data_IF_110135720061
#
_entry.id   IF_110135720061
#
_cell.length_a   1.000
_cell.length_b   1.000
_cell.length_c   1.000
_cell.angle_alpha   90.00
_cell.angle_beta   90.00
_cell.angle_gamma   90.00
#
_symmetry.space_group_name_H-M   'P 1'
#
loop_
_entity.id
_entity.type
_entity.pdbx_description
1 polymer ?
#
# COMPACT_ATOMS: atom_id res chain seq x y z
N UNK A 1 6.66 10.93 -12.70
CA UNK A 1 4.94 10.65 -12.87
C UNK A 1 4.51 12.34 -12.42
N UNK A 2 4.02 12.70 -13.36
CA UNK A 2 3.41 13.98 -13.31
C UNK A 2 1.90 13.80 -12.86
N UNK A 3 1.38 14.41 -12.23
CA UNK A 3 0.03 14.85 -11.38
C UNK A 3 -0.47 15.90 -11.50
N UNK A 4 -1.54 16.30 -12.10
CA UNK A 4 -2.55 17.64 -12.10
C UNK A 4 -3.59 17.90 -11.28
N UNK A 5 -3.37 18.43 -10.25
CA UNK A 5 -4.21 18.95 -8.92
C UNK A 5 -5.21 20.08 -9.77
N UNK A 6 -6.32 20.08 -9.63
CA UNK A 6 -7.46 20.63 -9.97
C UNK A 6 -8.01 21.55 -8.68
N UNK A 7 -7.19 22.74 -7.70
CA UNK A 7 -7.94 23.34 -6.48
C UNK A 7 -8.80 23.31 -6.13
N UNK A 8 -10.19 23.81 -7.18
CA UNK A 8 -11.57 23.62 -6.91
C UNK A 8 -12.16 22.18 -6.45
N UNK A 9 -11.39 21.17 -7.01
CA UNK A 9 -11.76 19.99 -6.64
C UNK A 9 -10.49 19.12 -5.76
N UNK A 10 -9.72 19.52 -5.35
CA UNK A 10 -8.84 18.98 -4.39
C UNK A 10 -8.29 20.27 -3.72
N UNK A 11 -8.50 20.83 -2.90
CA UNK A 11 -8.03 21.99 -2.15
C UNK A 11 -6.97 21.88 -1.30
N UNK A 12 -6.90 20.96 -0.97
CA UNK A 12 -5.68 21.00 0.10
C UNK A 12 -4.82 19.61 -0.14
N UNK A 13 -4.25 19.05 -1.43
CA UNK A 13 -3.62 18.07 -1.94
C UNK A 13 -2.14 18.40 -2.14
N UNK A 14 -1.97 19.53 -2.27
CA UNK A 14 -0.90 20.32 -2.72
C UNK A 14 -0.01 20.86 -1.45
N UNK A 15 -0.98 21.29 -0.34
CA UNK A 15 0.15 21.50 1.07
C UNK A 15 -0.46 19.96 1.67
N UNK A 16 -1.12 19.22 1.47
CA UNK A 16 -0.67 17.90 2.39
C UNK A 16 0.54 17.56 2.00
N UNK A 17 0.86 17.29 0.72
CA UNK A 17 1.75 16.49 -0.38
C UNK A 17 3.29 17.55 0.08
N UNK A 18 3.32 18.57 0.05
CA UNK A 18 4.18 19.43 0.71
C UNK A 18 4.54 19.12 2.17
N UNK A 19 3.63 19.48 3.00
CA UNK A 19 3.82 19.06 4.82
C UNK A 19 4.33 17.37 4.51
N UNK A 20 4.48 16.86 3.69
CA UNK A 20 4.59 15.13 4.07
C UNK A 20 5.85 14.80 3.35
N UNK A 21 6.37 16.04 2.14
CA UNK A 21 7.29 15.71 1.28
C UNK A 21 7.99 16.90 2.31
N UNK A 22 8.51 17.35 3.04
CA UNK A 22 8.97 18.46 3.85
C UNK A 22 10.50 17.73 4.70
N UNK A 23 11.57 18.12 4.69
CA UNK A 23 12.75 17.65 4.41
C UNK A 23 12.64 16.51 5.85
N UNK A 24 12.22 17.05 7.39
CA UNK A 24 12.51 16.63 8.31
C UNK A 24 11.56 15.11 7.98
N UNK A 25 10.61 15.25 7.82
CA UNK A 25 9.20 14.02 7.47
C UNK A 25 9.77 13.15 6.66
N UNK A 26 10.87 13.82 5.36
CA UNK A 26 10.98 12.75 3.97
C UNK A 26 12.26 11.84 4.77
N UNK A 27 12.71 12.28 6.00
CA UNK A 27 14.12 11.19 6.13
C UNK A 27 13.42 10.29 6.80
N UNK A 28 12.51 10.44 7.83
CA UNK A 28 12.21 9.36 8.64
C UNK A 28 11.57 8.33 7.99
N UNK A 29 12.07 6.85 8.35
CA UNK A 29 11.69 5.86 7.43
C UNK A 29 10.43 5.38 7.50
N UNK A 30 9.64 5.79 8.65
CA UNK A 30 8.35 5.74 8.67
C UNK A 30 7.67 6.12 7.74
N UNK A 31 7.88 7.30 7.28
CA UNK A 31 7.21 8.09 6.02
C UNK A 31 6.92 6.75 4.71
N UNK A 32 6.10 6.52 4.59
CA UNK A 32 5.32 5.84 2.99
C UNK A 32 5.02 6.82 2.31
N UNK A 33 5.30 8.09 2.70
CA UNK A 33 4.32 9.18 1.52
C UNK A 33 5.22 9.15 0.20
N UNK A 34 4.20 9.02 -1.00
CA UNK A 34 5.27 9.63 -2.24
C UNK A 34 6.37 10.66 -2.35
N UNK A 35 7.52 10.76 -2.47
CA UNK A 35 7.98 12.18 -2.23
C UNK A 35 7.80 12.76 -3.85
N UNK A 36 7.83 14.34 -3.42
CA UNK A 36 7.05 15.17 -4.13
C UNK A 36 8.96 15.73 -4.58
N UNK A 37 8.90 15.77 -6.15
CA UNK A 37 10.53 16.02 -6.53
C UNK A 37 10.27 17.39 -6.96
N UNK A 38 9.20 18.06 -7.15
CA UNK A 38 8.92 19.81 -7.82
C UNK A 38 7.59 19.69 -8.24
N UNK A 39 7.15 21.17 -8.03
CA UNK A 39 5.56 21.51 -7.85
C UNK A 39 5.69 22.98 -8.27
N UNK A 40 4.71 22.88 -9.90
CA UNK A 40 4.77 24.23 -10.56
C UNK A 40 2.71 24.62 -11.03
N UNK A 41 2.66 25.66 -10.73
CA UNK A 41 1.35 26.04 -11.37
C UNK A 41 1.80 26.32 -13.19
N UNK A 42 0.06 25.73 -13.70
CA UNK A 42 0.07 25.59 -14.77
C UNK A 42 -0.35 27.13 -15.75
N UNK A 43 0.64 27.91 -16.45
CA UNK A 43 0.75 29.13 -17.06
C UNK A 43 -1.37 29.08 -17.15
N UNK A 44 -1.57 28.53 -17.82
CA UNK A 44 -2.66 28.79 -18.81
C UNK A 44 -4.41 28.44 -17.83
N UNK A 45 -3.69 27.78 -16.99
CA UNK A 45 -5.06 27.51 -15.86
C UNK A 45 -4.66 27.85 -14.59
N UNK A 46 -5.03 28.39 -14.00
CA UNK A 46 -5.02 29.08 -12.22
C UNK A 46 -5.52 28.32 -11.10
N UNK A 47 -6.31 26.93 -11.62
CA UNK A 47 -6.52 26.32 -10.50
C UNK A 47 -6.10 25.40 -10.73
N UNK A 48 -4.91 24.77 -11.63
CA UNK A 48 -4.54 24.17 -12.21
C UNK A 48 -3.11 23.85 -11.45
N UNK A 49 -2.02 22.73 -10.71
CA UNK A 49 -0.50 22.64 -10.18
C UNK A 49 -0.48 21.43 -10.58
N UNK A 50 0.98 21.22 -11.54
CA UNK A 50 1.46 20.28 -11.47
C UNK A 50 2.68 19.67 -10.25
N UNK A 51 2.04 18.21 -9.82
CA UNK A 51 2.99 17.68 -8.91
C UNK A 51 3.95 16.89 -9.38
N UNK A 52 5.18 16.62 -9.22
CA UNK A 52 6.24 15.93 -9.93
C UNK A 52 6.67 15.19 -9.48
N UNK A 53 6.78 13.70 -9.43
CA UNK A 53 6.92 13.01 -8.39
C UNK A 53 8.01 11.41 -8.96
N UNK A 54 8.41 10.81 -8.20
CA UNK A 54 9.52 9.08 -9.51
C UNK A 54 8.47 8.81 -10.22
N UNK A 55 9.11 8.11 -10.92
CA UNK A 55 7.89 6.83 -11.78
C UNK A 55 7.92 5.75 -10.79
N UNK A 56 7.06 5.69 -10.13
CA UNK A 56 6.70 4.66 -9.63
C UNK A 56 5.42 3.13 -10.28
N UNK A 57 5.53 2.11 -9.82
CA UNK A 57 4.56 1.06 -9.88
C UNK A 57 4.15 0.62 -9.43
N UNK A 58 2.79 0.37 -9.47
CA UNK A 58 1.59 -0.28 -8.97
C UNK A 58 2.15 -1.31 -7.40
N UNK A 59 1.29 -1.61 -6.57
CA UNK A 59 1.88 -2.37 -5.24
C UNK A 59 2.19 -4.16 -5.59
N UNK A 60 1.31 -4.17 -6.12
CA UNK A 60 0.85 -5.61 -7.33
C UNK A 60 1.13 -6.04 -8.93
N UNK A 61 2.14 -5.48 -9.14
CA UNK A 61 2.27 -5.60 -10.58
C UNK A 61 3.75 -5.23 -10.61
N UNK A 62 4.74 -6.87 -10.50
CA UNK A 62 4.48 -7.96 -10.81
C UNK A 62 3.74 -8.59 -10.10
N UNK A 63 2.95 -9.79 -9.52
CA UNK A 63 2.22 -10.53 -8.54
C UNK A 63 3.27 -10.42 -7.56
N UNK A 64 2.77 -10.70 -6.17
CA UNK A 64 3.67 -11.44 -5.13
C UNK A 64 3.81 -12.97 -5.32
N UNK A 65 4.85 -13.41 -4.83
CA UNK A 65 4.95 -15.02 -5.19
C UNK A 65 4.95 -15.59 -3.79
N UNK A 66 5.67 -14.81 -2.98
CA UNK A 66 4.96 -15.98 -1.33
C UNK A 66 4.24 -15.10 -0.74
N UNK A 67 3.76 -15.89 0.81
CA UNK A 67 3.33 -14.89 2.27
C UNK A 67 4.19 -13.89 2.35
N UNK A 68 5.58 -14.59 2.43
CA UNK A 68 6.24 -13.40 3.07
C UNK A 68 6.42 -12.34 2.34
N UNK A 69 6.04 -11.67 0.79
CA UNK A 69 6.35 -10.89 -0.10
C UNK A 69 4.86 -9.92 0.44
N UNK A 70 3.90 -10.43 0.65
CA UNK A 70 2.94 -10.20 1.47
C UNK A 70 2.73 -9.21 2.59
N UNK A 71 3.33 -10.32 3.66
CA UNK A 71 3.66 -9.35 4.59
C UNK A 71 4.31 -8.29 5.00
N UNK A 72 5.61 -8.37 4.38
CA UNK A 72 6.46 -7.29 3.60
C UNK A 72 5.85 -6.02 3.66
N UNK A 73 4.69 -6.07 2.43
CA UNK A 73 4.04 -5.15 1.94
C UNK A 73 3.05 -4.66 2.88
N UNK A 74 2.28 -5.63 3.95
CA UNK A 74 1.15 -5.18 4.69
C UNK A 74 2.12 -4.48 5.96
N UNK A 75 3.04 -5.07 6.41
CA UNK A 75 4.07 -4.38 7.18
C UNK A 75 4.36 -2.93 7.08
N UNK A 76 4.77 -2.41 5.93
CA UNK A 76 5.10 -1.54 5.42
C UNK A 76 3.86 -0.32 5.20
N UNK A 77 3.35 -0.96 5.11
CA UNK A 77 1.69 0.05 4.34
C UNK A 77 0.85 0.27 5.80
N UNK A 78 0.76 -0.51 6.43
CA UNK A 78 0.30 -0.36 8.10
C UNK A 78 1.20 0.57 8.88
N UNK A 79 2.54 0.36 8.97
CA UNK A 79 3.96 1.83 9.26
C UNK A 79 3.53 2.84 8.63
N UNK A 80 3.56 2.77 7.58
CA UNK A 80 3.40 4.26 6.67
C UNK A 80 1.97 4.90 7.36
N UNK A 81 0.84 4.37 7.47
CA UNK A 81 -0.74 4.51 7.87
C UNK A 81 -0.95 4.74 9.49
N UNK A 82 -0.13 4.62 10.52
CA UNK A 82 0.44 4.69 11.40
C UNK A 82 1.32 6.07 11.81
N UNK A 83 2.45 6.05 10.90
CA UNK A 83 3.15 7.74 11.12
C UNK A 83 2.34 8.42 10.69
N UNK A 84 0.82 8.53 9.40
CA UNK A 84 0.18 9.40 9.18
C UNK A 84 -0.68 10.39 9.78
N UNK A 85 -0.79 8.87 10.54
CA UNK A 85 -2.03 9.07 11.68
C UNK A 85 -1.25 9.81 13.30
N UNK A 86 0.46 9.66 13.64
CA UNK A 86 0.83 9.72 14.01
C UNK A 86 1.02 11.64 14.07
N UNK A 87 1.28 11.89 12.61
CA UNK A 87 1.25 13.13 12.12
C UNK A 87 0.05 13.90 12.24
N UNK A 88 -1.07 13.45 12.49
CA UNK A 88 -2.48 13.96 12.68
C UNK A 88 -3.01 13.94 10.76
N UNK A 89 -2.97 13.08 10.12
CA UNK A 89 -3.49 13.08 8.76
C UNK A 89 -4.17 12.01 8.65
N UNK A 90 -5.10 12.19 8.22
CA UNK A 90 -5.63 11.12 7.64
C UNK A 90 -5.75 11.07 5.92
N UNK A 91 -5.10 9.49 4.91
CA UNK A 91 -5.18 9.84 4.04
C UNK A 91 -6.96 10.06 3.16
N UNK A 92 -7.90 8.92 3.62
CA UNK A 92 -9.33 8.88 3.35
C UNK A 92 -9.48 8.36 2.05
N UNK A 93 -8.60 7.80 1.19
CA UNK A 93 -8.67 6.76 0.37
C UNK A 93 -7.85 5.96 -0.23
N UNK A 94 -8.06 5.12 0.80
CA UNK A 94 -6.75 3.78 1.41
C UNK A 94 -7.34 2.70 0.68
N UNK A 95 -7.10 3.12 -0.72
CA UNK A 95 -7.10 1.56 -1.80
C UNK A 95 -5.56 1.10 -2.71
N UNK A 96 -5.74 0.02 -2.72
CA UNK A 96 -4.44 -0.79 -3.44
C UNK A 96 -3.88 0.10 -4.59
N UNK A 97 -5.48 0.71 -5.27
CA UNK A 97 -4.18 1.40 -6.45
C UNK A 97 -3.43 2.92 -6.24
N UNK A 98 -3.84 3.09 -5.14
CA UNK A 98 -3.22 4.18 -4.63
C UNK A 98 -1.73 4.12 -3.40
N UNK A 99 -1.08 2.86 -3.90
CA UNK A 99 -0.04 2.04 -3.31
C UNK A 99 0.86 1.77 -4.16
N UNK A 100 1.88 2.72 -4.09
CA UNK A 100 2.81 1.74 -5.21
C UNK A 100 4.36 1.67 -4.44
N UNK A 101 5.17 1.26 -5.66
CA UNK A 101 6.83 0.90 -4.79
C UNK A 101 7.68 1.53 -6.05
N UNK A 102 8.84 1.61 -5.53
CA UNK A 102 10.10 2.05 -6.05
C UNK A 102 11.00 1.18 -6.83
N UNK A 103 10.69 1.31 -7.97
CA UNK A 103 11.29 0.18 -8.92
C UNK A 103 12.62 -0.08 -8.75
N UNK A 104 13.21 1.08 -9.03
CA UNK A 104 15.02 0.89 -9.29
C UNK A 104 15.37 -0.33 -8.40
N UNK A 105 15.40 -1.04 -7.49
CA UNK A 105 16.21 -2.15 -7.02
C UNK A 105 15.51 -3.40 -7.81
N UNK A 106 13.88 -3.57 -8.12
CA UNK A 106 13.44 -4.53 -8.96
C UNK A 106 13.58 -4.47 -10.33
N UNK A 107 13.71 -3.12 -11.04
CA UNK A 107 13.80 -2.84 -12.61
C UNK A 107 15.43 -1.96 -12.50
N UNK A 108 16.33 -2.61 -12.71
CA UNK A 108 17.64 -2.10 -12.60
C UNK A 108 16.83 -1.14 -14.15
N UNK A 109 17.10 -1.88 -15.48
CA UNK A 109 16.95 -1.00 -16.61
C UNK A 109 15.70 -0.49 -16.76
N UNK A 110 14.69 -0.10 -15.40
CA UNK A 110 13.33 0.65 -15.77
C UNK A 110 12.33 -0.60 -16.15
N UNK A 111 11.17 0.42 -16.60
CA UNK A 111 10.13 -0.09 -17.71
C UNK A 111 9.69 1.07 -18.24
N UNK A 112 8.49 0.21 -19.66
CA UNK A 112 8.52 1.69 -20.50
C UNK A 112 6.93 2.78 -19.77
N UNK A 113 6.62 3.75 -19.38
CA UNK A 113 5.87 4.63 -17.94
C UNK A 113 4.36 3.89 -18.54
N UNK A 114 4.24 3.88 -19.91
CA UNK A 114 2.85 3.98 -20.25
C UNK A 114 2.52 2.06 -20.19
N UNK A 115 3.16 1.39 -21.26
CA UNK A 115 3.07 -0.15 -21.22
C UNK A 115 3.90 -0.90 -20.20
N UNK A 116 3.40 -1.22 -18.94
CA UNK A 116 4.82 -1.33 -18.01
C UNK A 116 5.42 -2.72 -18.07
N UNK A 117 4.55 -3.54 -18.78
CA UNK A 117 5.05 -4.95 -19.58
C UNK A 117 6.31 -4.95 -20.36
N UNK A 118 6.82 -3.84 -21.03
CA UNK A 118 7.51 -3.70 -22.01
C UNK A 118 9.01 -3.11 -20.96
N UNK A 119 10.27 -3.65 -21.74
CA UNK A 119 11.26 -2.71 -21.49
C UNK A 119 11.15 -1.01 -21.99
N UNK A 120 12.21 -0.46 -21.56
CA UNK A 120 12.10 1.42 -21.57
C UNK A 120 12.01 1.57 -23.60
N UNK A 121 13.04 1.06 -23.68
CA UNK A 121 12.93 0.67 -25.05
C UNK A 121 11.49 0.55 -25.79
N UNK A 122 10.91 0.15 -25.38
CA UNK A 122 9.89 -0.90 -26.34
C UNK A 122 9.90 -2.40 -26.98
N UNK A 123 11.33 -2.63 -27.37
CA UNK A 123 11.52 -3.45 -27.91
C UNK A 123 11.53 -4.56 -27.32
N UNK A 124 11.17 -4.89 -26.09
CA UNK A 124 10.91 -6.47 -25.57
C UNK A 124 10.25 -6.38 -23.77
N UNK A 125 10.14 -7.68 -23.24
CA UNK A 125 9.43 -7.30 -22.09
C UNK A 125 10.27 -6.73 -20.88
N UNK A 126 10.06 -6.01 -20.00
CA UNK A 126 10.26 -5.64 -18.27
C UNK A 126 11.54 -6.57 -18.04
N UNK A 127 12.36 -6.49 -18.18
CA UNK A 127 13.04 -8.12 -16.97
C UNK A 127 12.92 -7.32 -15.38
N UNK A 128 12.53 -7.86 -14.39
CA UNK A 128 12.77 -7.91 -13.28
C UNK A 128 12.84 -9.17 -12.60
N UNK A 129 13.81 -8.82 -11.35
CA UNK A 129 13.84 -9.65 -10.18
C UNK A 129 12.35 -9.59 -9.74
N UNK A 130 12.59 -10.78 -7.99
CA UNK A 130 11.33 -11.04 -7.10
C UNK A 130 11.47 -10.02 -6.03
N UNK A 131 10.91 -9.45 -5.55
CA UNK A 131 10.84 -8.64 -4.22
C UNK A 131 11.79 -9.71 -3.02
N UNK A 132 11.43 -10.62 -2.89
CA UNK A 132 12.06 -11.92 -2.12
C UNK A 132 13.74 -11.38 -2.43
N UNK A 133 14.46 -10.93 -3.86
CA UNK A 133 16.07 -10.96 -4.40
C UNK A 133 16.11 -9.69 -3.97
N UNK A 134 15.06 -8.83 -4.46
CA UNK A 134 15.29 -6.95 -4.78
C UNK A 134 14.05 -7.00 -3.76
N UNK A 135 14.12 -6.32 -2.34
CA UNK A 135 13.26 -6.08 -1.46
C UNK A 135 12.67 -4.66 -1.51
N UNK A 136 11.56 -4.24 -1.74
CA UNK A 136 10.89 -2.96 -2.89
C UNK A 136 10.47 -2.10 -1.11
N UNK A 137 10.38 -0.66 -1.51
CA UNK A 137 9.85 0.43 -0.62
C UNK A 137 8.65 0.78 -1.32
N UNK A 138 7.52 0.42 -0.30
CA UNK A 138 6.05 0.89 -0.53
C UNK A 138 6.13 2.07 -0.08
N UNK A 139 5.30 3.09 -0.98
CA UNK A 139 4.52 4.21 -1.24
C UNK A 139 3.02 4.79 -1.31
N UNK A 140 2.28 5.30 -0.09
CA UNK A 140 1.03 6.33 -0.82
C UNK A 140 1.25 7.02 -1.64
N UNK A 141 0.35 7.21 -2.26
CA UNK A 141 -0.17 8.11 -3.33
C UNK A 141 -1.15 8.43 -3.33
N UNK A 142 -1.55 9.67 -3.79
CA UNK A 142 -3.13 10.30 -4.26
C UNK A 142 -3.79 10.85 -2.88
N UNK A 143 -3.15 11.82 -2.73
CA UNK A 143 -3.75 13.15 -1.53
C UNK A 143 -4.80 14.04 -1.71
N UNK A 144 -5.55 13.63 -2.51
CA UNK A 144 -6.85 14.34 -3.15
C UNK A 144 -7.56 14.69 -1.90
N UNK A 145 -8.07 13.47 -1.22
CA UNK A 145 -9.55 13.50 -0.04
C UNK A 145 -8.34 13.68 1.23
N UNK A 146 -7.25 13.36 1.45
CA UNK A 146 -6.74 13.78 2.12
C UNK A 146 -7.17 14.65 2.90
N UNK A 147 -6.65 14.79 4.51
CA UNK A 147 -7.20 16.11 5.33
C UNK A 147 -6.09 16.16 6.96
N UNK A 148 -5.82 17.00 7.13
CA UNK A 148 -4.47 17.22 8.43
C UNK A 148 -5.32 17.87 9.64
N UNK A 149 -4.84 17.26 10.59
CA UNK A 149 -5.92 17.86 11.88
C UNK A 149 -5.52 18.52 12.66
N UNK A 150 -5.59 19.77 13.48
CA UNK A 150 -4.89 20.54 14.54
C UNK A 150 -5.20 19.59 15.76
N UNK A 151 -5.05 19.14 16.67
CA UNK A 151 -5.05 18.82 17.89
C UNK A 151 -5.74 19.38 19.03
N UNK A 152 -5.52 20.95 18.69
CA UNK A 152 -6.07 21.60 19.41
C UNK A 152 -7.75 21.97 18.90
N UNK A 153 -8.24 21.74 17.63
CA UNK A 153 -9.46 21.31 17.39
C UNK A 153 -10.14 20.97 17.63
N UNK A 154 -9.97 19.71 18.72
CA UNK A 154 -10.51 18.93 19.49
C UNK A 154 -10.47 17.21 18.33
N UNK A 155 -11.15 16.40 18.57
CA UNK A 155 -11.45 15.33 17.58
C UNK A 155 -11.49 15.95 15.87
N UNK A 156 -10.94 14.88 15.47
CA UNK A 156 -11.27 15.48 13.44
C UNK A 156 -13.11 14.81 13.19
N UNK A 157 -13.71 15.75 12.21
CA UNK A 157 -14.86 15.48 12.40
C UNK A 157 -14.49 15.95 10.49
N UNK A 158 -15.30 14.87 9.69
CA UNK A 158 -15.54 15.13 8.62
C UNK A 158 -17.06 14.81 7.64
N UNK A 159 -17.19 15.47 6.73
CA UNK A 159 -18.63 14.76 5.98
C UNK A 159 -17.47 13.65 5.27
N UNK A 160 -17.94 12.56 5.54
CA UNK A 160 -18.05 11.27 4.31
C UNK A 160 -17.97 11.66 2.90
N UNK A 161 -16.96 10.94 2.50
CA UNK A 161 -16.14 10.90 0.92
C UNK A 161 -16.26 9.77 0.55
N UNK A 162 -16.84 8.84 -0.45
CA UNK A 162 -17.04 7.64 -1.16
C UNK A 162 -15.81 7.99 -1.74
N UNK A 163 -14.48 7.60 -1.86
CA UNK A 163 -13.30 7.28 -2.56
C UNK A 163 -13.36 5.74 -3.03
N UNK A 164 -12.38 5.79 -3.60
CA UNK A 164 -12.07 4.35 -4.54
C UNK A 164 -12.91 2.75 -3.75
N UNK A 165 -12.88 2.92 -2.42
CA UNK A 165 -13.56 2.12 -2.21
C UNK A 165 -15.21 2.61 -1.31
N UNK A 166 -16.53 1.64 -1.82
CA UNK A 166 -17.67 2.26 -1.40
C UNK A 166 -18.40 1.16 -0.86
N UNK A 167 -17.31 0.44 -0.47
CA UNK A 167 -18.28 -0.41 0.86
C UNK A 167 -18.71 -0.10 2.28
N UNK A 168 -17.93 1.30 2.64
CA UNK A 168 -17.93 1.60 4.24
C UNK A 168 -19.52 1.57 4.50
N UNK A 169 -19.64 1.52 5.34
CA UNK A 169 -20.88 0.61 6.42
C UNK A 169 -21.46 2.06 6.86
N UNK A 170 -20.44 3.04 7.47
CA UNK A 170 -21.45 3.85 7.75
C UNK A 170 -21.73 5.27 6.82
N UNK A 171 -21.10 5.03 5.54
CA UNK A 171 -21.64 5.79 4.39
C UNK A 171 -22.90 5.73 3.93
N UNK A 172 -22.87 3.99 3.81
CA UNK A 172 -24.09 3.76 3.10
C UNK A 172 -25.74 4.24 3.52
N UNK A 173 -25.97 5.06 4.75
CA UNK A 173 -27.60 5.32 4.83
C UNK A 173 -27.05 6.97 5.36
N UNK A 174 -25.66 7.70 5.06
CA UNK A 174 -25.50 9.09 6.24
C UNK A 174 -26.60 10.15 6.21
N UNK A 175 -26.93 10.87 7.16
CA UNK A 175 -28.16 11.23 7.23
C UNK A 175 -27.86 12.68 7.49
N UNK A 176 -26.16 12.94 7.28
CA UNK A 176 -25.43 14.36 7.96
C UNK A 176 -24.49 14.40 8.88
N UNK A 177 -24.57 13.29 9.44
CA UNK A 177 -23.58 13.69 10.56
C UNK A 177 -21.90 13.68 10.46
N UNK A 178 -20.91 14.47 11.36
CA UNK A 178 -19.68 14.33 10.96
C UNK A 178 -19.17 13.32 11.13
N UNK A 179 -18.23 12.49 10.83
CA UNK A 179 -17.65 10.90 11.18
C UNK A 179 -16.26 11.44 11.16
N UNK A 180 -15.52 10.17 12.23
CA UNK A 180 -14.42 10.56 12.42
C UNK A 180 -13.26 9.49 11.11
N UNK A 181 -12.51 10.50 10.67
CA UNK A 181 -11.92 9.56 9.50
C UNK A 181 -10.74 8.81 9.70
N UNK A 182 -10.36 8.50 11.12
CA UNK A 182 -9.42 7.62 11.62
C UNK A 182 -9.65 6.14 11.61
N UNK A 183 -11.01 5.82 12.14
CA UNK A 183 -11.65 4.22 11.78
C UNK A 183 -12.04 4.23 10.19
N UNK A 184 -12.17 5.09 9.78
CA UNK A 184 -12.57 4.79 8.48
C UNK A 184 -11.37 4.75 7.50
N UNK A 185 -9.99 5.17 7.72
CA UNK A 185 -9.20 4.45 7.34
C UNK A 185 -8.60 3.10 7.61
N UNK A 186 -9.18 2.97 8.71
CA UNK A 186 -8.74 1.27 9.53
C UNK A 186 -9.65 0.01 8.37
N UNK A 187 -10.82 0.88 8.26
CA UNK A 187 -11.99 0.09 7.58
C UNK A 187 -11.15 -0.17 6.19
N UNK A 188 -10.67 1.17 5.05
CA UNK A 188 -9.77 0.87 4.31
C UNK A 188 -8.57 -0.23 4.20
N UNK A 189 -8.46 0.04 5.33
CA UNK A 189 -7.16 -0.98 5.11
C UNK A 189 -7.46 -2.48 5.52
N UNK A 190 -8.28 -3.29 5.97
CA UNK A 190 -8.87 -3.78 6.44
C UNK A 190 -9.65 -4.70 4.85
N UNK A 191 -10.58 -3.75 4.28
CA UNK A 191 -10.76 -3.96 3.28
C UNK A 191 -9.93 -4.44 2.07
N UNK A 192 -8.95 -3.48 1.78
CA UNK A 192 -7.35 -3.81 1.56
C UNK A 192 -6.85 -4.84 1.59
N UNK A 193 -6.90 -5.19 2.67
CA UNK A 193 -6.07 -6.93 3.23
C UNK A 193 -7.07 -8.11 2.35
N UNK A 194 -8.29 -8.36 2.31
CA UNK A 194 -9.36 -8.61 1.94
C UNK A 194 -9.28 -8.79 0.70
N UNK A 195 -9.20 -7.89 -0.41
CA UNK A 195 -8.80 -7.74 -1.69
C UNK A 195 -7.62 -8.17 -2.72
N UNK A 196 -6.53 -7.76 -1.11
CA UNK A 196 -5.51 -8.04 -1.89
C UNK A 196 -4.93 -9.63 -1.34
N UNK A 197 -5.15 -10.03 -0.30
CA UNK A 197 -4.50 -11.36 0.88
C UNK A 197 -5.66 -12.30 0.83
N UNK A 198 -6.69 -12.43 1.26
CA UNK A 198 -7.36 -13.04 1.09
C UNK A 198 -8.53 -13.77 0.39
N UNK A 199 -8.17 -13.69 -0.59
CA UNK A 199 -7.93 -14.56 -2.24
C UNK A 199 -7.21 -15.46 -2.05
N UNK A 200 -6.09 -15.69 -1.83
CA UNK A 200 -4.90 -16.21 -1.79
C UNK A 200 -4.91 -17.60 -0.60
N UNK A 201 -5.12 -18.85 -1.16
CA UNK A 201 -4.41 -19.34 0.43
C UNK A 201 -3.53 -19.46 1.13
N UNK A 202 -3.60 -19.65 2.64
CA UNK A 202 -2.60 -19.42 3.37
C UNK A 202 -2.69 -18.16 4.08
N UNK A 203 -3.47 -17.29 3.10
CA UNK A 203 -3.67 -16.37 4.33
C UNK A 203 -4.83 -16.15 5.39
N UNK A 204 -5.16 -16.92 6.13
CA UNK A 204 -6.10 -17.12 6.58
C UNK A 204 -5.88 -16.97 8.46
N UNK A 205 -4.43 -16.88 8.57
CA UNK A 205 -3.71 -16.20 10.02
C UNK A 205 -4.61 -14.84 10.37
N UNK A 206 -4.70 -13.70 8.88
CA UNK A 206 -5.18 -12.60 9.12
C UNK A 206 -6.34 -12.31 9.61
N UNK A 207 -7.47 -13.22 9.48
CA UNK A 207 -8.90 -13.26 9.70
C UNK A 207 -9.43 -12.40 10.51
N UNK A 208 -8.88 -12.58 11.57
CA UNK A 208 -9.45 -12.08 13.25
C UNK A 208 -9.17 -10.98 13.13
N UNK A 209 -7.93 -10.12 12.94
CA UNK A 209 -7.45 -9.01 12.48
C UNK A 209 -8.08 -8.29 11.37
N UNK A 210 -8.17 -8.46 10.53
CA UNK A 210 -9.29 -8.15 9.08
C UNK A 210 -10.64 -7.80 9.59
N UNK A 211 -11.24 -8.79 10.14
CA UNK A 211 -12.34 -9.08 10.57
C UNK A 211 -12.68 -7.57 11.37
N UNK A 212 -12.26 -7.63 12.47
CA UNK A 212 -11.76 -6.16 13.36
C UNK A 212 -12.19 -5.09 12.29
N UNK A 213 -11.02 -4.85 11.83
CA UNK A 213 -10.51 -4.03 10.99
C UNK A 213 -11.84 -3.40 10.13
N UNK A 214 -12.47 -4.44 9.50
CA UNK A 214 -13.69 -4.25 9.18
C UNK A 214 -15.38 -4.29 9.25
N UNK A 215 -15.08 -4.08 10.73
CA UNK A 215 -16.28 -3.55 11.39
C UNK A 215 -17.49 -2.80 11.18
N UNK A 216 -18.45 -3.32 10.93
CA UNK A 216 -19.70 -2.34 10.62
C UNK A 216 -19.65 -0.71 11.51
N UNK A 217 -19.93 -0.99 12.82
CA UNK A 217 -19.75 -0.30 13.86
C UNK A 217 -18.61 0.21 13.70
N UNK A 218 -17.72 1.85 13.86
CA UNK A 218 -16.63 2.22 13.47
C UNK A 218 -15.87 2.44 14.95
N UNK A 219 -16.44 2.48 15.64
CA UNK A 219 -15.96 2.11 17.44
C UNK A 219 -15.85 0.88 17.77
N UNK A 220 -15.84 -0.44 17.44
CA UNK A 220 -15.16 -1.92 17.61
C UNK A 220 -14.62 -1.64 16.44
N UNK A 221 -13.39 -0.86 15.67
CA UNK A 221 -12.49 -0.91 14.67
C UNK A 221 -11.55 -0.74 15.67
N UNK A 222 -10.26 -1.30 15.57
CA UNK A 222 -8.84 -1.00 16.44
C UNK A 222 -8.38 -0.04 15.88
N UNK A 223 -7.66 0.56 16.87
CA UNK A 223 -6.77 1.87 16.51
C UNK A 223 -5.52 1.06 15.26
N UNK A 224 -5.06 2.02 15.04
CA UNK A 224 -3.73 2.00 13.94
C UNK A 224 -2.20 1.31 14.66
N UNK A 225 -2.45 1.28 16.31
CA UNK A 225 -1.17 1.14 16.79
C UNK A 225 -2.02 -0.39 17.27
N UNK A 226 -2.87 -0.89 17.97
CA UNK A 226 -3.52 -1.98 17.99
C UNK A 226 -3.58 -3.28 16.87
N UNK A 227 -3.35 -2.33 15.58
CA UNK A 227 -3.49 -3.01 14.33
C UNK A 227 -1.75 -3.42 14.36
N UNK A 228 -1.02 -2.36 14.01
CA UNK A 228 0.52 -2.54 13.69
C UNK A 228 0.98 -4.47 15.04
N UNK A 229 0.54 -3.57 15.95
CA UNK A 229 1.02 -4.55 17.05
C UNK A 229 0.29 -6.12 17.41
N UNK A 230 -0.99 -6.05 16.75
CA UNK A 230 -1.77 -7.78 16.50
C UNK A 230 -1.39 -8.00 15.77
N UNK A 231 -0.83 -7.47 14.60
CA UNK A 231 0.12 -7.68 12.78
C UNK A 231 1.42 -8.49 13.39
N UNK A 232 1.98 -8.02 13.90
CA UNK A 232 3.22 -8.40 14.22
C UNK A 232 3.34 -9.69 15.48
N UNK A 233 1.90 -9.67 16.36
CA UNK A 233 1.63 -10.95 17.16
C UNK A 233 1.54 -12.41 16.27
N UNK A 234 0.58 -12.08 15.14
CA UNK A 234 0.15 -13.12 14.00
C UNK A 234 1.36 -13.53 13.46
N UNK A 235 1.79 -12.42 13.20
CA UNK A 235 2.96 -13.38 12.85
C UNK A 235 4.37 -14.29 13.36
N UNK A 236 4.51 -13.80 14.68
CA UNK A 236 5.55 -14.80 15.53
C UNK A 236 5.86 -16.38 15.31
N UNK A 237 4.15 -16.72 15.32
CA UNK A 237 4.03 -18.38 14.93
C UNK A 237 4.29 -18.74 13.71
N UNK A 238 4.44 -17.64 12.35
CA UNK A 238 4.81 -17.99 11.39
C UNK A 238 6.35 -18.88 10.58
N UNK A 239 6.37 -19.57 10.65
CA UNK A 239 7.80 -20.41 10.10
C UNK A 239 8.22 -19.72 9.06
N UNK A 240 9.76 -19.92 8.48
CA UNK A 240 10.40 -19.67 6.66
C UNK A 240 9.54 -20.32 5.86
N UNK A 241 8.81 -21.79 6.49
CA UNK A 241 8.40 -22.53 5.33
C UNK A 241 7.30 -21.51 4.57
N UNK A 242 6.19 -21.26 5.67
CA UNK A 242 5.13 -20.52 6.07
C UNK A 242 5.40 -19.42 4.74
N UNK A 243 6.54 -18.65 5.49
CA UNK A 243 6.27 -17.47 4.68
C UNK A 243 6.97 -17.64 3.80
N UNK A 244 7.60 -18.43 2.99
CA UNK A 244 8.13 -18.69 1.58
C UNK A 244 7.23 -19.67 0.76
N UNK A 245 6.09 -19.78 1.21
CA UNK A 245 5.37 -20.53 0.72
C UNK A 245 4.61 -19.97 -0.46
N UNK A 246 4.04 -20.79 -1.71
CA UNK A 246 3.00 -19.56 -2.95
C UNK A 246 2.44 -19.29 -2.15
N UNK A 247 1.44 -18.67 -3.20
CA UNK A 247 -0.18 -17.69 -3.12
C UNK A 247 -0.73 -18.49 -3.99
N UNK A 248 -1.12 -19.86 -3.78
CA UNK A 248 -2.04 -20.09 -5.04
C UNK A 248 -3.65 -19.32 -4.81
N UNK A 249 -4.62 -18.76 -5.48
CA UNK A 249 -5.25 -18.63 -5.59
C UNK A 249 -6.54 -19.29 -5.02
N UNK A 250 -7.29 -18.76 -4.26
CA UNK A 250 -8.75 -19.52 -3.09
C UNK A 250 -9.37 -19.52 -4.53
N UNK A 251 -10.45 -20.89 -4.39
CA UNK A 251 -11.51 -21.32 -5.84
C UNK A 251 -11.19 -21.16 -7.39
N UNK A 252 -9.50 -21.43 -7.45
CA UNK A 252 -9.39 -21.40 -8.84
C UNK A 252 -8.28 -22.72 -8.92
N UNK A 253 -8.42 -23.56 -9.01
CA UNK A 253 -8.04 -25.05 -8.83
C UNK A 253 -6.87 -24.61 -9.96
N UNK A 254 -5.26 -25.21 -9.65
CA UNK A 254 -4.55 -24.77 -10.71
C UNK A 254 -4.71 -26.22 -11.55
N UNK A 255 -4.30 -26.38 -12.94
CA UNK A 255 -4.36 -28.07 -13.28
C UNK A 255 -3.02 -28.75 -12.97
N UNK A 256 -3.10 -30.15 -12.57
CA UNK A 256 -1.97 -30.91 -11.76
C UNK A 256 -0.31 -30.62 -12.20
N UNK A 257 -0.82 -30.95 -13.49
CA UNK A 257 1.06 -30.33 -14.61
C UNK A 257 1.42 -28.77 -14.35
N UNK A 258 0.76 -27.84 -13.94
CA UNK A 258 0.78 -26.54 -13.90
C UNK A 258 0.98 -26.56 -12.51
N UNK A 259 0.24 -26.94 -11.58
CA UNK A 259 0.77 -26.85 -10.26
C UNK A 259 2.52 -27.19 -9.86
N UNK A 260 2.12 -28.68 -10.51
CA UNK A 260 3.52 -29.69 -10.21
C UNK A 260 4.95 -28.79 -11.07
N UNK A 261 4.96 -28.33 -12.16
CA UNK A 261 5.58 -27.00 -12.85
C UNK A 261 6.51 -26.00 -11.57
N UNK A 262 5.14 -25.39 -11.49
CA UNK A 262 5.41 -24.22 -10.66
C UNK A 262 5.77 -24.61 -9.24
N UNK A 263 5.24 -25.49 -8.67
CA UNK A 263 6.28 -26.28 -7.01
C UNK A 263 7.01 -26.55 -7.43
N UNK A 264 7.81 -27.03 -8.38
CA UNK A 264 9.24 -27.21 -8.76
C UNK A 264 10.03 -26.07 -9.16
N UNK A 265 9.66 -25.27 -9.86
CA UNK A 265 10.07 -23.66 -10.45
C UNK A 265 9.92 -23.29 -9.07
N UNK A 266 9.11 -22.88 -7.91
CA UNK A 266 9.54 -22.66 -6.60
C UNK A 266 10.33 -23.14 -5.59
N UNK A 267 10.34 -24.50 -5.59
CA UNK A 267 11.05 -25.08 -4.43
C UNK A 267 12.41 -24.32 -4.97
N UNK A 268 12.92 -24.87 -6.07
CA UNK A 268 14.31 -24.61 -6.57
C UNK A 268 14.67 -23.02 -6.29
N UNK A 269 13.89 -22.33 -6.77
CA UNK A 269 13.82 -20.99 -5.84
C UNK A 269 14.32 -20.08 -4.57
N UNK A 270 13.40 -21.17 -3.39
CA UNK A 270 13.20 -20.89 -2.41
C UNK A 270 14.42 -21.39 -1.87
N UNK A 271 15.25 -22.42 -2.06
CA UNK A 271 16.27 -23.37 -1.91
C UNK A 271 17.47 -22.33 -1.82
N UNK A 272 17.48 -21.70 -3.08
CA UNK A 272 18.20 -20.56 -3.84
C UNK A 272 18.34 -19.73 -2.65
N UNK A 273 17.37 -18.87 -2.47
CA UNK A 273 16.86 -17.83 -1.46
C UNK A 273 17.05 -18.16 -0.45
N UNK A 274 17.12 -19.52 0.05
CA UNK A 274 17.62 -19.61 1.71
C UNK A 274 18.89 -19.97 2.05
N UNK A 275 19.61 -20.30 0.66
CA UNK A 275 21.09 -20.65 0.52
C UNK A 275 21.86 -19.59 0.72
N UNK A 276 21.58 -18.36 -0.36
CA UNK A 276 21.46 -16.60 -0.49
C UNK A 276 21.32 -16.07 0.70
N UNK A 277 20.79 -16.44 2.08
CA UNK A 277 20.39 -16.07 3.31
C UNK A 277 19.38 -14.89 2.80
N UNK A 278 18.68 -14.70 1.95
CA UNK A 278 17.78 -13.84 1.95
C UNK A 278 16.25 -13.92 2.48
N UNK A 279 15.40 -12.89 3.45
CA UNK A 279 14.61 -12.93 4.05
C UNK A 279 13.30 -13.48 3.74
N UNK A 280 12.95 -14.68 4.26
CA UNK A 280 11.08 -14.81 3.98
C UNK A 280 10.37 -13.64 4.09
N UNK A 281 10.65 -12.46 4.83
CA UNK A 281 10.00 -11.45 5.25
C UNK A 281 10.86 -10.39 4.17
N UNK A 282 10.61 -10.04 3.01
CA UNK A 282 11.70 -9.41 2.34
C UNK A 282 11.44 -7.80 2.67
N UNK A 283 11.98 -7.33 3.60
CA UNK A 283 12.13 -5.37 4.06
C UNK A 283 13.15 -5.45 3.42
N UNK A 284 13.10 -4.09 2.55
CA UNK A 284 13.91 -2.93 2.51
C UNK A 284 14.67 -3.15 3.54
N UNK A 285 16.42 -2.54 3.63
CA UNK A 285 17.20 -2.09 4.59
C UNK A 285 16.86 -0.93 5.15
N UNK A 286 17.15 -0.70 6.29
CA UNK A 286 16.81 0.85 7.08
C UNK A 286 18.38 1.37 6.70
N UNK A 287 17.38 2.34 6.21
CA UNK A 287 18.51 3.31 5.20
C UNK A 287 19.13 4.40 6.25
#
# INVERSE_FOLDING_TARGET
>A
MLKRVVKSFNPLEVEIAQYLSSETLRSDPRNHTVPVLEIFSVPDDPEATVLVMPLMRRCNNPAWQTIGEVVAFLKQVFEGLQYMHELHVAHRDCVAQNIVYDPRYMYPRMFHPQETDKSFNFKGKARHSTRTACPVMYYFIDFGLSRRYNPEDGPPRERPIRGGDKTVPEFQNWKGDLVDPSPTNIYYRGSLTIVTFYKFKGAEFLGPLVDDMIAADPLQRPTIQEVVCRFDELLKPLDNAKLRSRLPLRGQPEGWVTRWLRDVGHGLRSFRYALLRKSAIPLPPSS
#
